data_IF_855204510712
#
_entry.id   IF_855204510712
#
_cell.length_a   1.000
_cell.length_b   1.000
_cell.length_c   1.000
_cell.angle_alpha   90.00
_cell.angle_beta   90.00
_cell.angle_gamma   90.00
#
_symmetry.space_group_name_H-M   'P 1'
#
loop_
_entity.id
_entity.type
_entity.pdbx_description
1 polymer ?
#
# COMPACT_ATOMS: atom_id res chain seq x y z
N UNK A 1 -19.29 -16.05 -37.68
CA UNK A 1 -19.00 -16.67 -36.18
C UNK A 1 -17.59 -16.50 -35.25
N UNK A 2 -17.90 -15.51 -34.65
CA UNK A 2 -16.58 -15.07 -33.61
C UNK A 2 -16.59 -15.62 -32.04
N UNK A 3 -15.81 -16.32 -31.96
CA UNK A 3 -14.94 -16.67 -30.96
C UNK A 3 -15.15 -15.10 -29.77
N UNK A 4 -15.55 -15.34 -29.04
CA UNK A 4 -15.15 -14.24 -27.63
C UNK A 4 -14.12 -15.08 -26.78
N UNK A 5 -13.29 -14.38 -26.47
CA UNK A 5 -12.07 -15.08 -25.15
C UNK A 5 -12.16 -13.84 -23.86
N UNK A 6 -13.24 -14.01 -22.94
CA UNK A 6 -13.15 -13.65 -21.58
C UNK A 6 -12.19 -14.75 -20.74
N UNK A 7 -11.47 -13.65 -20.60
CA UNK A 7 -10.26 -14.77 -19.51
C UNK A 7 -10.80 -13.82 -18.36
N UNK A 8 -11.14 -14.75 -17.08
CA UNK A 8 -11.91 -14.27 -15.90
C UNK A 8 -10.40 -13.65 -14.88
N UNK A 9 -11.33 -12.74 -14.00
CA UNK A 9 -10.77 -12.22 -13.33
C UNK A 9 -9.63 -12.43 -11.82
N UNK A 10 -9.77 -13.91 -11.92
CA UNK A 10 -9.29 -15.06 -11.39
C UNK A 10 -7.78 -14.58 -10.97
N UNK A 11 -7.77 -15.24 -12.07
CA UNK A 11 -5.97 -15.07 -12.07
C UNK A 11 -4.73 -13.86 -11.30
N UNK A 12 -5.02 -12.52 -11.75
CA UNK A 12 -4.90 -11.76 -11.23
C UNK A 12 -4.99 -11.50 -9.51
N UNK A 13 -5.99 -12.26 -9.52
CA UNK A 13 -5.93 -12.21 -7.66
C UNK A 13 -5.23 -13.23 -7.14
N UNK A 14 -5.08 -14.68 -7.55
CA UNK A 14 -4.22 -15.08 -7.33
C UNK A 14 -3.07 -14.88 -6.88
N UNK A 15 -2.39 -13.70 -7.94
CA UNK A 15 -0.83 -13.33 -7.80
C UNK A 15 -0.88 -12.44 -6.83
N UNK A 16 -1.90 -11.86 -6.49
CA UNK A 16 -2.04 -10.78 -5.39
C UNK A 16 -1.97 -11.42 -4.39
N UNK A 17 -2.33 -12.43 -4.28
CA UNK A 17 -2.77 -12.96 -2.41
C UNK A 17 -1.54 -13.71 -2.77
N UNK A 18 -0.76 -14.40 -3.65
CA UNK A 18 0.53 -15.00 -3.00
C UNK A 18 1.20 -13.87 -2.53
N UNK A 19 1.71 -12.31 -3.19
CA UNK A 19 2.55 -11.64 -2.84
C UNK A 19 2.07 -11.43 -1.58
N UNK A 20 0.70 -10.88 -1.15
CA UNK A 20 0.35 -10.20 0.25
C UNK A 20 0.68 -11.51 1.10
N UNK A 21 0.55 -12.91 0.96
CA UNK A 21 0.75 -14.03 2.04
C UNK A 21 2.31 -14.47 1.99
N UNK A 22 3.32 -13.82 1.03
CA UNK A 22 4.71 -13.61 1.15
C UNK A 22 5.11 -12.27 2.49
N UNK A 23 4.79 -11.37 2.11
CA UNK A 23 5.00 -10.27 2.67
C UNK A 23 4.48 -10.67 4.07
N UNK A 24 3.60 -11.44 4.56
CA UNK A 24 3.47 -11.56 5.74
C UNK A 24 3.85 -12.73 6.66
N UNK A 25 4.58 -13.93 5.80
CA UNK A 25 5.42 -14.89 5.85
C UNK A 25 6.87 -14.93 6.70
N UNK A 26 7.34 -13.29 5.56
CA UNK A 26 8.42 -12.78 5.59
C UNK A 26 8.48 -12.24 6.80
N UNK A 27 7.61 -11.30 7.79
CA UNK A 27 7.88 -10.99 8.89
C UNK A 27 7.71 -11.86 9.74
N UNK A 28 6.57 -13.20 9.88
CA UNK A 28 6.65 -14.34 10.88
C UNK A 28 8.08 -15.12 10.94
N UNK A 29 8.45 -15.16 9.50
CA UNK A 29 9.80 -16.19 9.03
C UNK A 29 11.06 -15.27 10.17
N UNK A 30 11.03 -13.71 9.76
CA UNK A 30 12.36 -13.30 10.13
C UNK A 30 12.29 -13.10 11.68
N UNK A 31 11.01 -13.62 12.32
CA UNK A 31 10.62 -13.74 13.97
C UNK A 31 11.54 -14.62 14.33
N UNK A 32 11.51 -16.05 13.34
CA UNK A 32 11.19 -16.98 13.74
C UNK A 32 13.08 -17.16 13.55
N UNK A 33 13.90 -16.76 12.60
CA UNK A 33 15.10 -16.84 12.06
C UNK A 33 15.76 -16.15 12.84
N UNK A 34 15.32 -14.83 13.34
CA UNK A 34 16.35 -14.02 14.70
C UNK A 34 15.99 -14.90 16.00
N UNK A 35 15.14 -15.22 16.27
CA UNK A 35 15.06 -16.08 17.89
C UNK A 35 16.26 -17.46 17.38
N UNK A 36 15.94 -18.36 15.94
CA UNK A 36 17.26 -18.94 16.06
C UNK A 36 18.50 -18.48 16.32
N UNK A 37 18.64 -17.20 15.44
CA UNK A 37 20.41 -16.91 15.51
C UNK A 37 20.31 -16.09 16.88
N UNK A 38 19.75 -15.56 17.33
CA UNK A 38 19.85 -15.19 18.63
C UNK A 38 20.49 -16.34 19.92
N UNK A 39 19.73 -17.32 19.68
CA UNK A 39 19.95 -18.85 20.38
C UNK A 39 21.43 -19.56 19.57
N UNK A 40 21.99 -19.55 18.16
CA UNK A 40 22.83 -19.58 18.07
C UNK A 40 24.15 -18.47 18.35
N UNK A 41 24.10 -17.62 18.50
CA UNK A 41 24.73 -16.21 19.17
C UNK A 41 24.56 -16.53 20.61
N UNK A 42 23.78 -17.00 21.20
CA UNK A 42 24.09 -17.62 22.64
C UNK A 42 25.22 -18.65 23.03
N UNK A 43 24.80 -19.79 22.33
CA UNK A 43 25.51 -21.10 22.41
C UNK A 43 26.86 -20.77 21.84
N UNK A 44 27.26 -19.92 20.48
CA UNK A 44 28.72 -19.32 20.04
C UNK A 44 29.23 -18.47 21.34
N UNK A 45 28.35 -17.44 22.06
CA UNK A 45 29.14 -16.77 23.04
C UNK A 45 29.15 -17.62 24.65
N UNK A 46 29.03 -18.95 24.45
CA UNK A 46 29.28 -19.92 25.12
C UNK A 46 30.43 -20.93 24.57
N UNK A 47 31.08 -20.49 23.69
CA UNK A 47 31.83 -21.35 23.25
C UNK A 47 33.47 -20.71 22.81
N UNK A 48 33.27 -19.55 23.19
CA UNK A 48 34.10 -18.36 22.26
C UNK A 48 35.40 -18.43 23.57
N UNK A 49 35.76 -19.69 24.43
CA UNK A 49 36.88 -19.21 25.66
C UNK A 49 37.75 -20.43 25.01
N UNK A 50 38.13 -20.55 23.94
CA UNK A 50 39.74 -21.21 23.40
C UNK A 50 39.85 -21.28 22.06
N UNK A 51 41.52 -20.67 22.10
CA UNK A 51 42.47 -20.65 20.55
C UNK A 51 41.96 -19.28 20.09
N UNK A 52 42.62 -18.43 19.82
CA UNK A 52 43.21 -18.00 19.13
C UNK A 52 45.36 -18.37 18.86
N UNK A 53 44.99 -18.44 17.41
CA UNK A 53 46.59 -18.14 16.90
C UNK A 53 46.50 -18.52 15.03
N UNK A 54 47.37 -17.39 14.92
CA UNK A 54 47.64 -17.61 13.06
C UNK A 54 46.97 -17.68 12.14
N UNK A 55 47.34 -17.18 10.74
CA UNK A 55 48.37 -16.39 10.55
C UNK A 55 48.56 -16.10 8.86
N UNK A 56 48.81 -14.93 8.43
CA UNK A 56 49.40 -14.43 6.95
C UNK A 56 48.89 -14.93 5.85
N UNK A 57 48.35 -13.32 5.08
CA UNK A 57 48.94 -12.88 3.89
C UNK A 57 48.85 -13.83 2.44
N UNK A 58 47.96 -13.18 1.15
CA UNK A 58 47.86 -13.03 -0.09
C UNK A 58 48.28 -14.09 -1.05
N UNK A 59 47.51 -13.71 -2.02
CA UNK A 59 47.50 -13.75 -3.74
C UNK A 59 47.02 -14.51 -4.71
N UNK A 60 46.72 -13.54 -5.49
CA UNK A 60 46.39 -13.75 -7.14
C UNK A 60 45.11 -13.98 -6.94
N UNK A 61 44.47 -13.20 -8.34
CA UNK A 61 42.70 -13.15 -8.08
C UNK A 61 42.87 -13.42 -9.91
N UNK A 62 43.05 -14.95 -10.34
CA UNK A 62 42.92 -15.73 -11.35
C UNK A 62 41.21 -15.95 -11.95
N UNK A 63 40.77 -15.30 -13.11
CA UNK A 63 39.57 -15.46 -13.72
C UNK A 63 38.61 -16.89 -13.07
N UNK A 64 37.70 -16.36 -12.75
CA UNK A 64 36.70 -18.27 -12.38
C UNK A 64 36.28 -18.81 -13.32
N UNK A 65 36.45 -19.58 -14.16
CA UNK A 65 35.40 -20.44 -14.63
C UNK A 65 34.22 -20.70 -13.98
N UNK A 66 33.62 -20.45 -14.97
CA UNK A 66 31.77 -20.75 -14.46
C UNK A 66 31.01 -21.64 -14.02
N UNK A 67 30.71 -20.78 -12.56
CA UNK A 67 30.17 -21.70 -11.63
C UNK A 67 28.47 -21.38 -12.25
N UNK A 68 28.32 -23.07 -12.72
CA UNK A 68 26.87 -23.77 -13.23
C UNK A 68 26.38 -22.82 -14.22
N UNK A 69 26.15 -22.52 -15.43
CA UNK A 69 25.18 -21.63 -16.20
C UNK A 69 23.76 -22.37 -15.44
N UNK A 70 22.70 -21.23 -15.38
CA UNK A 70 21.45 -21.25 -15.22
C UNK A 70 20.89 -21.82 -16.46
N UNK A 71 20.09 -22.79 -16.04
CA UNK A 71 19.44 -23.73 -17.31
C UNK A 71 18.01 -22.76 -17.31
N UNK A 72 17.83 -21.34 -17.99
CA UNK A 72 16.51 -21.11 -17.93
C UNK A 72 15.28 -21.48 -18.49
N UNK A 73 15.88 -22.23 -20.06
CA UNK A 73 15.02 -22.93 -20.18
C UNK A 73 14.14 -23.83 -19.07
N UNK A 74 14.91 -24.76 -18.30
CA UNK A 74 14.27 -25.39 -17.18
C UNK A 74 13.30 -25.08 -16.60
N UNK A 75 13.94 -23.86 -15.99
CA UNK A 75 13.21 -22.68 -15.02
C UNK A 75 12.00 -22.32 -15.65
N UNK A 76 12.47 -21.81 -16.52
CA UNK A 76 10.84 -21.56 -17.33
C UNK A 76 9.73 -22.73 -17.59
N UNK A 77 10.06 -23.16 -18.13
CA UNK A 77 9.42 -24.90 -18.52
C UNK A 77 8.41 -25.45 -16.73
N UNK A 78 9.43 -25.17 -15.48
CA UNK A 78 9.27 -25.80 -14.27
C UNK A 78 7.85 -24.55 -14.09
N UNK A 79 8.07 -22.95 -14.16
CA UNK A 79 7.30 -22.45 -14.02
C UNK A 79 5.79 -22.35 -14.68
N UNK A 80 5.77 -22.86 -15.80
CA UNK A 80 4.85 -22.91 -16.90
C UNK A 80 3.97 -24.52 -16.17
N UNK A 81 4.25 -25.17 -15.94
CA UNK A 81 3.98 -26.26 -14.95
C UNK A 81 3.43 -26.09 -13.92
N UNK A 82 3.90 -25.19 -12.81
CA UNK A 82 3.45 -24.56 -11.69
C UNK A 82 1.84 -24.21 -12.21
N UNK A 83 2.32 -23.07 -12.86
CA UNK A 83 0.80 -22.52 -13.20
C UNK A 83 -0.05 -23.43 -13.51
N UNK A 84 0.31 -24.25 -14.57
CA UNK A 84 -1.20 -25.06 -15.31
C UNK A 84 -1.56 -26.17 -14.08
N UNK A 85 -0.73 -26.71 -13.46
CA UNK A 85 -1.15 -28.02 -12.69
C UNK A 85 -1.80 -27.21 -11.27
N UNK A 86 -2.05 -26.03 -10.90
CA UNK A 86 -3.04 -25.25 -9.64
C UNK A 86 -1.97 -25.89 -8.37
N UNK A 87 -0.91 -26.52 -8.62
CA UNK A 87 0.13 -27.01 -7.32
C UNK A 87 1.16 -25.67 -6.85
N UNK A 88 2.05 -26.10 -5.64
CA UNK A 88 2.41 -25.41 -5.23
C UNK A 88 3.84 -25.96 -6.08
N UNK A 89 4.01 -26.69 -6.42
CA UNK A 89 5.45 -26.99 -7.40
C UNK A 89 6.50 -27.40 -6.05
N UNK A 90 7.52 -28.00 -6.62
CA UNK A 90 8.77 -27.82 -5.88
C UNK A 90 9.31 -26.79 -4.93
N UNK A 91 8.79 -26.46 -4.41
CA UNK A 91 8.93 -24.93 -3.31
C UNK A 91 10.79 -25.00 -2.88
N UNK A 92 10.98 -26.48 -2.61
CA UNK A 92 12.33 -26.48 -2.56
C UNK A 92 14.05 -26.24 -3.43
N UNK A 93 12.86 -26.28 -4.34
CA UNK A 93 13.61 -25.47 -5.91
C UNK A 93 13.67 -24.51 -6.14
N UNK A 94 12.73 -23.94 -5.70
CA UNK A 94 12.17 -22.26 -5.25
C UNK A 94 13.05 -21.27 -5.01
N UNK A 95 13.42 -21.89 -3.47
CA UNK A 95 13.78 -21.33 -2.37
C UNK A 95 15.30 -21.28 -2.82
N UNK A 96 15.73 -22.40 -3.31
CA UNK A 96 17.23 -22.66 -3.91
C UNK A 96 17.43 -21.69 -4.61
N UNK A 97 16.44 -21.82 -5.85
CA UNK A 97 16.78 -20.58 -6.75
C UNK A 97 16.71 -19.55 -6.22
N UNK A 98 15.57 -18.86 -5.35
CA UNK A 98 16.05 -17.62 -5.03
C UNK A 98 17.16 -17.00 -4.47
N UNK A 99 17.73 -18.06 -3.46
CA UNK A 99 18.66 -17.99 -3.02
C UNK A 99 20.03 -17.72 -3.89
N UNK A 100 19.76 -18.68 -4.76
CA UNK A 100 20.74 -18.63 -5.51
C UNK A 100 21.25 -16.94 -6.49
N UNK A 101 19.54 -16.27 -6.79
CA UNK A 101 20.02 -15.18 -7.56
C UNK A 101 19.94 -13.75 -6.95
N UNK A 102 20.19 -14.09 -5.56
CA UNK A 102 20.73 -13.04 -4.38
C UNK A 102 22.35 -13.36 -4.43
N UNK A 103 22.74 -14.48 -4.66
CA UNK A 103 24.26 -14.62 -4.25
C UNK A 103 24.87 -14.24 -5.43
N UNK A 104 23.84 -13.63 -7.02
CA UNK A 104 24.59 -13.51 -8.27
C UNK A 104 25.25 -12.05 -7.86
N UNK A 105 25.99 -11.56 -8.41
CA UNK A 105 26.75 -10.78 -8.68
C UNK A 105 26.16 -9.74 -9.78
N UNK A 106 26.55 -8.66 -9.58
CA UNK A 106 25.53 -7.16 -10.96
C UNK A 106 25.89 -8.10 -11.68
N UNK A 107 26.88 -8.20 -12.67
CA UNK A 107 27.51 -8.82 -14.30
C UNK A 107 26.84 -10.12 -14.08
N UNK A 108 27.02 -11.03 -13.50
CA UNK A 108 26.19 -12.28 -13.48
C UNK A 108 24.78 -11.73 -13.57
N UNK A 109 24.01 -11.36 -13.21
CA UNK A 109 22.27 -11.08 -13.29
C UNK A 109 22.45 -10.23 -14.92
N UNK A 110 22.99 -9.05 -14.95
CA UNK A 110 23.33 -8.35 -16.47
C UNK A 110 23.10 -9.38 -17.40
N UNK A 111 24.08 -10.63 -17.25
CA UNK A 111 24.25 -11.40 -18.13
C UNK A 111 23.44 -12.40 -18.93
N UNK A 112 22.99 -13.09 -17.17
CA UNK A 112 21.27 -13.51 -17.14
C UNK A 112 20.30 -12.97 -17.95
N UNK A 113 19.95 -11.36 -17.74
CA UNK A 113 19.12 -11.26 -18.74
C UNK A 113 19.24 -11.06 -20.50
N UNK A 114 20.38 -10.74 -20.42
CA UNK A 114 21.06 -10.99 -22.36
C UNK A 114 21.05 -12.58 -22.46
N UNK A 115 21.53 -13.42 -21.96
CA UNK A 115 21.01 -14.95 -22.01
C UNK A 115 19.43 -15.15 -21.98
N UNK A 116 18.72 -14.67 -21.45
CA UNK A 116 16.97 -14.82 -21.34
C UNK A 116 16.47 -14.27 -22.60
N UNK A 117 17.20 -12.88 -23.11
CA UNK A 117 16.81 -12.30 -23.92
C UNK A 117 16.69 -12.79 -25.27
N UNK A 118 18.35 -13.65 -25.48
CA UNK A 118 18.83 -14.98 -26.93
C UNK A 118 18.07 -16.09 -26.87
N UNK A 119 17.30 -16.28 -25.34
CA UNK A 119 16.48 -17.92 -25.51
C UNK A 119 15.28 -17.63 -26.54
N UNK A 120 15.43 -19.12 -27.12
CA UNK A 120 14.09 -19.09 -28.23
C UNK A 120 12.51 -19.48 -26.98
N UNK A 121 12.35 -18.56 -26.39
CA UNK A 121 11.15 -18.86 -25.36
C UNK A 121 9.50 -18.34 -25.68
N UNK A 122 8.55 -18.28 -25.15
CA UNK A 122 7.77 -17.22 -25.43
C UNK A 122 7.60 -16.20 -24.33
N UNK A 123 7.51 -15.14 -24.68
CA UNK A 123 7.43 -13.56 -24.09
C UNK A 123 6.75 -13.93 -23.16
N UNK A 124 5.78 -14.22 -22.90
CA UNK A 124 5.28 -14.24 -21.21
C UNK A 124 6.50 -15.46 -20.37
N UNK A 125 7.25 -15.95 -20.92
CA UNK A 125 8.34 -16.75 -20.23
C UNK A 125 9.32 -15.76 -19.93
N UNK A 126 9.50 -15.01 -20.64
CA UNK A 126 10.61 -14.24 -20.76
C UNK A 126 10.52 -13.28 -19.53
N UNK A 127 9.27 -12.56 -19.91
CA UNK A 127 8.62 -11.52 -19.04
C UNK A 127 8.93 -11.93 -16.99
N UNK A 128 8.42 -13.71 -17.27
CA UNK A 128 7.82 -13.92 -16.15
C UNK A 128 10.12 -14.31 -15.05
N UNK A 129 10.60 -14.92 -16.16
CA UNK A 129 12.23 -14.74 -15.61
C UNK A 129 12.98 -13.36 -15.54
N UNK A 130 12.87 -12.66 -16.14
CA UNK A 130 13.22 -10.88 -15.91
C UNK A 130 12.93 -10.29 -14.46
N UNK A 131 11.49 -10.37 -14.61
CA UNK A 131 10.99 -10.21 -13.08
C UNK A 131 11.40 -11.09 -11.95
N UNK A 132 12.03 -12.04 -11.98
CA UNK A 132 12.42 -12.63 -10.81
C UNK A 132 13.72 -12.14 -10.98
N UNK A 133 14.34 -11.70 -11.89
CA UNK A 133 16.43 -10.96 -11.91
C UNK A 133 15.41 -9.93 -11.52
N UNK A 134 14.49 -8.84 -11.75
CA UNK A 134 14.43 -7.68 -11.20
C UNK A 134 14.64 -7.40 -10.07
N UNK A 135 13.94 -8.00 -8.97
CA UNK A 135 14.54 -7.77 -7.37
C UNK A 135 15.67 -8.17 -6.94
N UNK A 136 16.85 -8.81 -7.67
CA UNK A 136 18.29 -8.94 -7.10
C UNK A 136 19.26 -7.87 -7.59
N UNK A 137 18.31 -7.83 -8.48
CA UNK A 137 19.49 -6.44 -9.97
C UNK A 137 18.87 -5.39 -9.30
N UNK A 138 17.75 -4.68 -8.70
CA UNK A 138 17.31 -3.68 -8.18
C UNK A 138 18.42 -3.32 -6.64
N UNK A 139 18.55 -4.44 -5.71
CA UNK A 139 19.27 -4.76 -4.60
C UNK A 139 20.74 -4.24 -4.80
N UNK A 140 21.60 -4.31 -6.28
CA UNK A 140 22.30 -4.49 -6.56
C UNK A 140 23.27 -3.20 -7.27
N UNK A 141 22.52 -2.95 -8.50
CA UNK A 141 22.47 -2.16 -9.63
C UNK A 141 20.94 -1.22 -9.79
N UNK A 142 20.32 -0.34 -8.74
CA UNK A 142 18.78 -0.11 -9.04
C UNK A 142 18.91 0.83 -9.93
N UNK A 143 19.89 1.72 -10.81
CA UNK A 143 20.14 2.57 -11.90
C UNK A 143 19.82 1.77 -12.98
N UNK A 144 20.85 0.75 -13.15
CA UNK A 144 20.84 0.02 -14.37
C UNK A 144 19.50 -0.66 -14.22
N UNK A 145 19.22 -1.41 -13.54
CA UNK A 145 17.47 -1.91 -13.60
C UNK A 145 16.26 -1.15 -14.04
N UNK A 146 16.48 0.12 -13.49
CA UNK A 146 15.08 1.26 -13.37
C UNK A 146 15.68 1.50 -14.88
N UNK A 147 16.50 1.86 -15.59
CA UNK A 147 17.04 2.15 -16.85
C UNK A 147 16.21 0.97 -17.96
N UNK A 148 16.66 -0.34 -17.62
CA UNK A 148 16.45 -1.12 -18.38
C UNK A 148 15.15 -1.63 -18.66
N UNK A 149 14.34 -1.43 -17.60
CA UNK A 149 13.02 -1.75 -17.73
C UNK A 149 11.85 -0.36 -17.68
N UNK A 150 12.40 0.76 -17.78
CA UNK A 150 11.84 1.87 -17.91
C UNK A 150 10.55 1.97 -19.17
N UNK A 151 11.19 1.50 -20.60
CA UNK A 151 10.33 1.48 -21.83
C UNK A 151 8.64 0.53 -20.74
N UNK A 152 8.78 -0.22 -19.94
CA UNK A 152 7.90 -1.03 -20.02
C UNK A 152 6.58 -0.31 -18.90
N UNK A 153 7.05 0.85 -18.41
CA UNK A 153 5.99 1.78 -17.84
C UNK A 153 4.80 2.02 -18.86
N UNK A 154 5.09 2.42 -19.79
CA UNK A 154 4.24 2.98 -20.13
C UNK A 154 2.78 1.99 -20.97
N UNK A 155 2.86 0.59 -20.32
CA UNK A 155 1.29 -0.13 -20.47
C UNK A 155 0.90 0.03 -18.55
N UNK A 156 -0.15 0.98 -18.87
CA UNK A 156 -0.82 0.72 -17.45
C UNK A 156 -1.12 0.11 -17.01
N UNK A 157 -1.61 -1.73 -18.23
CA UNK A 157 -2.09 -2.68 -16.46
C UNK A 157 -1.13 -3.32 -16.70
N UNK A 158 0.19 -3.05 -16.74
CA UNK A 158 1.56 -3.71 -16.38
C UNK A 158 1.66 -3.78 -14.92
N UNK A 159 2.03 -4.85 -14.22
CA UNK A 159 2.95 -4.72 -12.91
C UNK A 159 4.17 -4.07 -12.20
N UNK A 160 4.55 -3.45 -13.37
CA UNK A 160 6.36 -3.06 -13.41
C UNK A 160 6.24 -1.67 -13.12
N UNK A 161 5.07 -0.82 -13.50
CA UNK A 161 5.15 0.51 -12.80
C UNK A 161 5.23 0.63 -11.04
N UNK A 162 4.49 -0.65 -10.53
CA UNK A 162 4.48 -0.12 -8.94
C UNK A 162 6.22 -1.05 -8.60
N UNK A 163 6.59 -1.52 -9.71
CA UNK A 163 7.50 -2.32 -8.91
C UNK A 163 9.08 -1.75 -9.02
N UNK A 164 8.44 -0.97 -10.85
CA UNK A 164 9.77 -0.35 -10.58
C UNK A 164 9.70 1.39 -10.20
N UNK A 165 8.36 1.55 -9.17
CA UNK A 165 8.18 2.83 -8.53
C UNK A 165 9.01 2.28 -7.03
N UNK A 166 8.91 1.27 -5.94
CA UNK A 166 9.16 0.52 -5.21
C UNK A 166 10.99 0.81 -5.30
N UNK A 167 11.33 -0.21 -6.38
CA UNK A 167 12.49 0.27 -6.55
C UNK A 167 13.38 1.70 -6.36
N UNK A 168 12.49 2.15 -7.21
CA UNK A 168 13.17 3.34 -7.23
C UNK A 168 13.51 4.34 -5.68
N UNK A 169 12.11 4.21 -4.50
CA UNK A 169 12.28 4.80 -3.21
C UNK A 169 13.28 3.80 -2.95
N UNK A 170 13.95 2.65 -2.63
CA UNK A 170 14.88 1.75 -2.12
C UNK A 170 15.97 2.57 -2.83
N UNK A 171 15.72 3.00 -3.89
CA UNK A 171 17.54 3.85 -4.30
C UNK A 171 16.90 5.01 -4.10
N UNK A 172 16.03 5.99 -3.45
CA UNK A 172 16.43 7.13 -3.37
C UNK A 172 16.78 6.95 -1.63
N UNK A 173 16.53 6.04 -1.14
CA UNK A 173 17.24 5.93 0.31
C UNK A 173 18.07 5.42 0.27
N UNK A 174 18.95 5.52 -0.71
CA UNK A 174 20.60 4.89 -0.20
C UNK A 174 21.39 5.98 -0.79
N UNK A 175 20.76 6.39 -2.37
CA UNK A 175 21.13 7.37 -2.90
C UNK A 175 20.41 9.02 -3.56
N UNK A 176 19.72 9.94 -2.64
CA UNK A 176 18.93 10.20 -3.18
C UNK A 176 19.16 11.16 -3.96
N UNK A 177 20.06 11.92 -4.15
CA UNK A 177 20.93 12.86 -5.46
C UNK A 177 20.77 11.62 -6.30
N UNK A 178 21.56 10.96 -6.91
CA UNK A 178 21.59 10.29 -8.00
C UNK A 178 20.05 9.47 -8.60
N UNK A 179 19.53 8.80 -7.90
CA UNK A 179 17.74 8.89 -7.83
C UNK A 179 17.21 9.88 -8.57
N UNK A 180 17.26 11.16 -7.46
CA UNK A 180 16.22 12.45 -7.88
C UNK A 180 17.22 12.66 -9.83
N UNK A 181 18.13 13.06 -9.84
CA UNK A 181 18.91 13.37 -10.92
C UNK A 181 18.80 12.27 -12.35
N UNK A 182 18.61 10.96 -11.94
CA UNK A 182 17.65 9.91 -12.71
C UNK A 182 16.41 10.28 -13.26
N UNK A 183 15.92 10.57 -12.30
CA UNK A 183 14.17 10.56 -12.44
C UNK A 183 14.01 11.89 -13.08
N UNK A 184 14.74 13.27 -12.88
CA UNK A 184 14.63 14.16 -13.46
C UNK A 184 14.84 13.88 -15.11
N UNK A 185 15.81 13.45 -15.55
CA UNK A 185 16.41 13.02 -16.48
C UNK A 185 15.42 12.72 -17.11
N UNK A 186 15.03 11.10 -16.28
CA UNK A 186 13.64 10.53 -17.61
C UNK A 186 12.63 11.16 -17.77
N UNK A 187 11.85 12.50 -16.80
CA UNK A 187 11.13 13.30 -17.30
C UNK A 187 11.50 13.91 -18.42
N UNK A 188 12.18 14.50 -17.94
CA UNK A 188 12.98 15.90 -19.28
C UNK A 188 12.64 14.67 -20.67
N UNK A 189 13.37 13.55 -20.54
CA UNK A 189 13.14 12.26 -22.02
C UNK A 189 11.67 11.88 -21.78
N UNK A 190 10.69 12.75 -21.61
CA UNK A 190 9.53 12.37 -21.82
C UNK A 190 8.59 11.33 -21.55
N UNK A 191 9.51 10.09 -20.80
CA UNK A 191 9.32 9.07 -20.09
C UNK A 191 8.13 8.71 -19.22
N UNK A 192 7.72 9.85 -18.62
CA UNK A 192 6.58 10.14 -17.69
C UNK A 192 5.29 10.77 -18.17
N UNK A 193 5.23 11.38 -20.01
CA UNK A 193 4.30 11.78 -20.39
C UNK A 193 3.19 11.17 -20.00
N UNK A 194 1.94 11.72 -19.78
CA UNK A 194 0.53 11.39 -19.78
C UNK A 194 0.01 11.19 -21.33
N UNK A 195 -0.42 10.55 -21.80
CA UNK A 195 -2.14 10.30 -22.81
C UNK A 195 -2.83 10.18 -22.32
N UNK A 196 -3.26 10.58 -20.92
CA UNK A 196 -4.71 10.80 -20.16
C UNK A 196 -5.28 11.89 -20.76
N UNK A 197 -6.67 12.25 -20.60
CA UNK A 197 -7.44 13.46 -20.92
C UNK A 197 -6.77 14.34 -19.32
N UNK A 198 -6.74 13.97 -18.72
CA UNK A 198 -6.48 15.24 -17.51
C UNK A 198 -4.91 15.58 -17.60
N UNK A 199 -4.22 15.09 -18.52
CA UNK A 199 -2.27 15.02 -18.67
C UNK A 199 -2.21 14.63 -17.54
N UNK A 200 -2.52 14.15 -16.51
CA UNK A 200 -1.84 13.60 -15.40
C UNK A 200 -1.29 12.22 -15.89
N UNK A 201 -0.01 11.83 -15.61
CA UNK A 201 0.64 10.67 -15.42
C UNK A 201 0.97 9.86 -14.02
N UNK A 202 -0.24 8.61 -14.04
CA UNK A 202 -0.07 7.64 -13.00
C UNK A 202 1.13 7.26 -12.57
N UNK A 203 2.46 7.12 -13.65
CA UNK A 203 3.53 6.63 -13.20
C UNK A 203 4.03 7.70 -12.84
N UNK A 204 4.12 8.70 -13.44
CA UNK A 204 4.92 9.52 -12.65
C UNK A 204 4.79 10.05 -11.61
N UNK A 205 3.14 10.15 -10.82
CA UNK A 205 2.40 10.21 -9.39
C UNK A 205 3.37 9.19 -8.83
N UNK A 206 3.22 7.94 -9.22
CA UNK A 206 3.85 6.87 -7.94
C UNK A 206 5.30 7.16 -7.99
N UNK A 207 5.93 7.06 -9.04
CA UNK A 207 7.64 7.64 -8.59
C UNK A 207 7.50 8.89 -8.02
N UNK A 208 6.73 10.24 -7.94
CA UNK A 208 7.28 11.14 -7.02
C UNK A 208 6.67 10.46 -5.73
N UNK A 209 5.72 10.09 -5.94
CA UNK A 209 4.96 9.54 -4.48
C UNK A 209 6.51 8.88 -3.36
N UNK A 210 6.66 7.54 -3.99
CA UNK A 210 8.08 6.91 -3.73
C UNK A 210 8.98 7.75 -3.17
N UNK A 211 9.50 8.90 -4.27
CA UNK A 211 10.13 9.97 -3.82
C UNK A 211 10.47 10.10 -2.65
N UNK A 212 8.55 11.16 -2.17
CA UNK A 212 8.51 11.86 -1.27
C UNK A 212 8.77 10.91 -0.03
N UNK A 213 7.86 9.34 0.00
CA UNK A 213 8.68 8.83 0.98
C UNK A 213 10.03 8.12 1.16
N UNK A 214 11.08 8.56 0.56
CA UNK A 214 12.27 8.45 0.85
C UNK A 214 12.70 10.02 1.34
N UNK A 215 12.32 11.04 0.74
CA UNK A 215 12.38 12.41 1.39
C UNK A 215 12.05 13.17 2.69
N UNK A 216 10.67 12.72 3.10
CA UNK A 216 9.91 12.95 4.22
C UNK A 216 11.11 13.03 5.07
N UNK A 217 11.70 12.03 5.53
CA UNK A 217 12.47 11.93 6.69
C UNK A 217 13.80 11.89 6.67
N UNK A 218 14.66 11.92 5.19
CA UNK A 218 15.59 12.43 5.18
C UNK A 218 16.07 13.61 4.70
N UNK A 219 15.26 14.19 3.85
CA UNK A 219 15.90 15.21 3.57
C UNK A 219 14.19 16.53 3.26
N UNK A 220 13.44 16.86 4.31
CA UNK A 220 12.04 17.33 4.25
C UNK A 220 12.23 18.74 2.96
N UNK A 221 13.75 19.49 2.94
CA UNK A 221 13.83 20.51 2.17
C UNK A 221 14.01 20.53 1.25
N UNK A 222 14.36 19.08 0.72
CA UNK A 222 13.92 18.77 -0.73
C UNK A 222 13.13 18.24 -1.25
N UNK A 223 12.02 17.73 -0.63
CA UNK A 223 10.71 17.09 -0.57
C UNK A 223 9.64 18.68 -0.39
N UNK A 224 9.65 19.23 0.07
CA UNK A 224 9.12 20.87 0.00
C UNK A 224 9.39 21.51 -1.55
N UNK A 225 10.69 21.30 -1.68
CA UNK A 225 11.32 22.27 -3.29
C UNK A 225 10.82 21.34 -4.36
N UNK A 226 10.84 19.97 -3.82
CA UNK A 226 10.51 19.02 -5.22
C UNK A 226 8.81 19.14 -5.54
N UNK A 227 8.07 19.27 -4.24
CA UNK A 227 6.62 19.39 -4.39
C UNK A 227 5.82 20.95 -4.59
N UNK A 228 6.64 21.68 -4.43
CA UNK A 228 6.25 23.10 -4.80
C UNK A 228 6.66 23.49 -6.32
N UNK A 229 7.46 22.63 -7.00
CA UNK A 229 8.03 22.75 -8.72
C UNK A 229 6.33 21.88 -8.86
N UNK A 230 6.32 21.67 -8.49
CA UNK A 230 4.78 20.44 -9.39
C UNK A 230 3.32 21.69 -9.41
N UNK A 231 2.83 21.46 -9.86
CA UNK A 231 1.14 22.10 -9.93
C UNK A 231 0.71 21.89 -8.96
N UNK A 232 0.15 22.79 -7.96
CA UNK A 232 -0.95 22.47 -7.38
C UNK A 232 -1.62 21.79 -7.04
N UNK A 233 -3.05 21.20 -8.16
CA UNK A 233 -3.49 20.43 -8.31
C UNK A 233 -3.10 18.57 -8.42
N UNK A 234 -1.97 18.47 -8.49
CA UNK A 234 -1.60 17.00 -8.46
C UNK A 234 -0.65 16.91 -7.15
N UNK A 235 -0.22 18.14 -5.87
CA UNK A 235 0.25 17.62 -4.79
C UNK A 235 -0.38 16.75 -4.31
N UNK A 236 -1.41 16.87 -3.99
CA UNK A 236 -2.66 16.21 -2.97
C UNK A 236 -2.04 14.21 -3.51
N UNK A 237 -2.02 14.19 -5.04
CA UNK A 237 -2.58 12.95 -5.73
C UNK A 237 -1.30 12.44 -5.42
N UNK A 238 0.21 13.04 -5.43
CA UNK A 238 1.52 12.48 -5.40
C UNK A 238 1.53 12.19 -3.90
N UNK A 239 1.63 13.14 -2.70
CA UNK A 239 1.31 13.15 -1.14
C UNK A 239 0.22 11.55 -1.33
N UNK A 240 -0.69 11.55 -1.46
CA UNK A 240 -1.69 10.63 -1.36
C UNK A 240 -1.06 8.78 -2.33
N UNK A 241 -0.38 8.81 -2.83
CA UNK A 241 0.38 7.62 -3.47
C UNK A 241 1.33 6.93 -3.07
N UNK A 242 1.98 8.07 -1.72
CA UNK A 242 2.60 7.53 -1.42
C UNK A 242 2.59 5.75 0.01
N UNK A 243 2.76 4.69 -0.05
CA UNK A 243 2.51 3.59 0.54
C UNK A 243 2.57 3.49 2.31
N UNK A 244 3.42 4.14 2.36
CA UNK A 244 4.09 3.94 4.05
C UNK A 244 4.75 5.38 4.91
N UNK A 245 4.07 5.93 5.64
CA UNK A 245 4.43 6.71 6.60
C UNK A 245 4.96 6.38 7.45
N UNK A 246 6.08 6.23 7.86
CA UNK A 246 6.98 5.49 9.14
C UNK A 246 6.17 6.88 10.16
N UNK A 247 6.64 6.37 11.75
CA UNK A 247 6.31 6.65 12.76
C UNK A 247 7.10 7.89 13.15
N UNK A 248 8.39 7.98 12.67
CA UNK A 248 9.09 8.98 13.13
C UNK A 248 8.98 9.80 11.68
N UNK A 249 8.71 9.74 10.77
CA UNK A 249 8.51 10.56 9.48
C UNK A 249 7.02 11.48 9.81
N UNK A 250 6.42 11.18 10.42
CA UNK A 250 4.61 11.73 10.51
C UNK A 250 4.70 12.96 10.52
N UNK A 251 5.26 13.89 11.88
CA UNK A 251 5.42 15.30 11.85
C UNK A 251 5.94 16.26 10.50
N UNK A 252 7.17 15.47 10.15
CA UNK A 252 7.36 15.83 9.03
C UNK A 252 6.53 16.19 7.44
N UNK A 253 5.61 15.12 7.67
CA UNK A 253 4.91 14.87 6.64
C UNK A 253 3.89 15.73 6.55
N UNK A 254 3.30 16.04 7.97
CA UNK A 254 2.34 17.27 8.46
C UNK A 254 2.17 18.84 7.92
N UNK A 255 3.69 18.76 8.41
CA UNK A 255 4.77 20.22 8.52
C UNK A 255 4.57 20.30 6.67
N UNK A 256 5.09 19.25 5.80
CA UNK A 256 4.49 19.33 4.67
C UNK A 256 3.36 19.85 3.84
N UNK A 257 2.49 18.70 4.39
CA UNK A 257 1.00 18.80 4.01
C UNK A 257 1.08 20.25 4.31
N UNK A 258 0.71 20.92 5.64
CA UNK A 258 -0.31 22.02 5.96
C UNK A 258 0.96 23.48 5.56
N UNK A 259 1.87 23.14 4.45
CA UNK A 259 2.80 24.19 3.76
C UNK A 259 2.76 23.82 2.40
N UNK A 260 2.55 23.17 1.63
CA UNK A 260 2.64 22.96 0.07
C UNK A 260 1.02 22.16 -0.33
N UNK A 261 0.23 21.87 -0.09
CA UNK A 261 -0.88 21.34 -0.19
C UNK A 261 -2.17 22.72 -0.20
N UNK A 262 -3.17 22.87 -0.55
CA UNK A 262 -4.25 23.69 -0.79
C UNK A 262 -4.52 23.50 0.83
N UNK A 263 -5.40 24.73 1.47
CA UNK A 263 -5.65 24.52 2.66
C UNK A 263 -6.87 23.74 2.77
N UNK A 264 -7.72 23.95 1.84
CA UNK A 264 -9.23 23.12 1.72
C UNK A 264 -8.79 21.63 1.98
N UNK A 265 -7.73 20.98 1.39
CA UNK A 265 -6.99 19.33 1.21
C UNK A 265 -6.58 18.83 2.21
N UNK A 266 -6.15 20.20 3.27
CA UNK A 266 -5.04 19.74 4.15
C UNK A 266 -4.95 18.64 4.85
N UNK A 267 -6.59 19.02 5.79
CA UNK A 267 -7.10 18.47 6.75
C UNK A 267 -7.88 17.01 6.32
N UNK A 268 -8.15 16.55 5.04
CA UNK A 268 -8.74 15.64 4.72
C UNK A 268 -7.31 14.54 4.34
N UNK A 269 -6.05 15.31 3.82
CA UNK A 269 -5.29 14.69 2.99
C UNK A 269 -4.34 13.46 4.69
N UNK A 270 -4.07 14.75 5.72
CA UNK A 270 -3.74 14.27 6.92
C UNK A 270 -4.64 13.73 7.67
N UNK A 271 -5.60 13.59 7.58
CA UNK A 271 -7.28 12.62 7.90
C UNK A 271 -7.28 11.28 7.33
N UNK A 272 -6.70 11.08 6.23
CA UNK A 272 -6.79 9.78 5.86
C UNK A 272 -5.13 8.83 6.33
N UNK A 273 -4.25 9.84 6.13
CA UNK A 273 -2.99 9.00 6.56
C UNK A 273 -2.81 8.94 8.12
N UNK A 274 -3.24 9.56 8.87
CA UNK A 274 -3.11 9.26 10.22
C UNK A 274 -4.28 8.03 10.64
N UNK A 275 -5.35 7.76 9.64
CA UNK A 275 -6.65 7.06 10.10
C UNK A 275 -6.04 5.75 9.52
N UNK A 276 -4.96 5.47 8.69
CA UNK A 276 -4.47 4.36 8.56
C UNK A 276 -3.70 3.13 9.92
N UNK A 277 -3.34 3.86 10.54
CA UNK A 277 -2.62 3.30 11.78
C UNK A 277 -3.71 2.68 12.59
N UNK A 278 -5.21 2.82 12.62
CA UNK A 278 -5.55 2.13 13.05
C UNK A 278 -5.42 0.53 13.05
N UNK A 279 -5.51 0.32 11.54
CA UNK A 279 -4.36 -1.14 11.25
C UNK A 279 -3.77 -1.91 11.92
N UNK A 280 -2.65 -0.50 13.16
CA UNK A 280 -1.66 -1.17 13.80
C UNK A 280 -1.66 -1.44 15.15
N UNK A 281 -2.82 -0.57 15.56
CA UNK A 281 -3.27 -0.05 16.46
C UNK A 281 -4.49 -0.61 17.16
N UNK A 282 -5.39 -0.21 16.30
CA UNK A 282 -6.77 0.54 16.49
C UNK A 282 -6.71 1.94 17.04
N UNK A 283 -8.13 2.33 17.51
CA UNK A 283 -7.70 4.02 17.65
C UNK A 283 -6.67 4.56 18.69
N UNK A 284 -5.72 3.75 19.64
CA UNK A 284 -4.92 4.48 20.19
C UNK A 284 -3.52 4.72 19.37
N UNK A 285 -3.60 4.03 18.20
CA UNK A 285 -2.52 4.44 17.48
C UNK A 285 -2.49 5.76 16.82
N UNK A 286 -4.26 5.61 16.44
CA UNK A 286 -4.37 7.19 15.68
C UNK A 286 -4.10 8.29 16.50
N UNK A 287 -4.63 8.30 18.06
CA UNK A 287 -4.62 9.12 18.79
C UNK A 287 -3.05 9.40 19.16
N UNK A 288 -2.44 8.48 19.53
CA UNK A 288 -1.03 9.10 19.50
C UNK A 288 -0.02 9.60 18.27
N UNK A 289 -0.89 9.36 16.85
CA UNK A 289 -0.29 9.86 15.74
C UNK A 289 -1.00 11.09 15.49
N UNK A 290 -2.14 11.68 15.85
CA UNK A 290 -2.81 12.92 16.24
C UNK A 290 -1.83 13.88 17.10
N UNK A 291 -1.45 13.07 18.06
CA UNK A 291 -1.24 14.10 19.25
C UNK A 291 0.65 14.34 18.58
N UNK A 292 1.26 13.29 18.25
CA UNK A 292 2.41 13.18 17.52
C UNK A 292 2.51 14.26 16.45
N UNK A 293 1.60 14.77 15.77
CA UNK A 293 1.68 15.72 14.86
C UNK A 293 0.85 17.10 14.63
N UNK A 294 0.85 17.29 16.61
CA UNK A 294 0.36 18.15 16.69
C UNK A 294 -1.04 18.79 15.88
N UNK A 295 -2.00 17.61 15.89
CA UNK A 295 -3.44 17.76 14.81
C UNK A 295 -4.14 19.17 14.85
N UNK A 296 -4.51 19.76 14.44
CA UNK A 296 -5.48 21.05 14.81
C UNK A 296 -6.94 20.26 14.73
N UNK A 297 -8.01 20.99 15.18
CA UNK A 297 -9.28 20.28 15.03
C UNK A 297 -9.86 19.69 14.04
N UNK A 298 -9.59 20.52 12.55
CA UNK A 298 -10.30 20.29 11.42
C UNK A 298 -9.63 18.86 10.73
N UNK A 299 -8.18 18.73 11.44
CA UNK A 299 -7.48 17.67 10.95
C UNK A 299 -7.95 16.14 11.85
N UNK A 300 -7.96 16.38 13.44
CA UNK A 300 -8.74 15.70 14.01
C UNK A 300 -10.10 14.90 13.85
N UNK A 301 -10.85 15.96 13.35
CA UNK A 301 -12.53 15.68 12.55
C UNK A 301 -12.37 14.84 11.59
N UNK A 302 -11.26 15.15 10.30
CA UNK A 302 -11.43 14.39 9.08
C UNK A 302 -10.48 13.36 9.86
N UNK A 303 -9.66 12.87 10.84
CA UNK A 303 -9.04 11.49 11.14
C UNK A 303 -10.16 10.35 11.46
N UNK A 304 -10.76 11.71 12.40
CA UNK A 304 -11.70 10.75 13.54
C UNK A 304 -12.87 10.14 12.03
N UNK A 305 -13.37 10.69 11.36
CA UNK A 305 -14.38 10.12 10.58
C UNK A 305 -13.36 8.86 9.56
N UNK A 306 -12.23 9.12 8.94
CA UNK A 306 -11.67 7.97 8.31
C UNK A 306 -11.04 6.74 9.45
N UNK A 307 -10.69 7.25 10.48
CA UNK A 307 -10.50 5.85 11.37
C UNK A 307 -11.56 4.86 11.47
N UNK A 308 -12.68 5.98 12.03
CA UNK A 308 -14.11 5.19 12.21
C UNK A 308 -14.45 4.27 10.90
N UNK A 309 -14.74 4.64 9.64
CA UNK A 309 -14.70 4.32 8.34
C UNK A 309 -13.70 2.88 8.38
N UNK A 310 -12.46 2.84 8.22
CA UNK A 310 -11.43 1.86 8.18
C UNK A 310 -11.29 0.65 9.36
N UNK A 311 -11.91 1.29 10.44
CA UNK A 311 -11.87 0.11 11.56
C UNK A 311 -13.09 -0.63 10.99
N UNK A 312 -14.28 0.24 11.17
CA UNK A 312 -15.69 -0.75 10.81
C UNK A 312 -15.29 -1.68 9.43
N UNK A 313 -14.92 -1.00 8.28
CA UNK A 313 -14.32 -1.77 7.23
C UNK A 313 -13.43 -3.16 7.55
N UNK A 314 -13.06 -3.10 8.44
CA UNK A 314 -11.83 -3.78 8.90
C UNK A 314 -12.22 -5.38 9.66
N UNK A 315 -13.05 -4.82 10.90
CA UNK A 315 -14.17 -5.37 11.33
C UNK A 315 -15.23 -6.12 10.60
N UNK A 316 -15.84 -5.80 9.89
CA UNK A 316 -16.72 -6.21 8.88
C UNK A 316 -16.09 -7.23 7.95
N UNK A 317 -14.93 -7.36 7.53
CA UNK A 317 -14.00 -8.19 6.67
C UNK A 317 -13.95 -9.46 7.52
N UNK A 318 -13.55 -9.19 9.09
CA UNK A 318 -13.57 -9.97 9.83
C UNK A 318 -14.54 -11.26 10.69
N UNK A 319 -15.61 -10.09 11.17
CA UNK A 319 -16.39 -10.43 12.21
C UNK A 319 -17.93 -9.89 12.01
N UNK A 320 -19.03 -9.88 12.04
CA UNK A 320 -20.48 -8.84 12.17
C UNK A 320 -20.09 -7.89 13.00
N UNK A 321 -20.34 -6.79 12.59
CA UNK A 321 -20.43 -5.53 13.50
C UNK A 321 -21.13 -5.25 14.65
N UNK A 322 -21.16 -5.72 15.64
CA UNK A 322 -22.16 -5.39 17.20
C UNK A 322 -22.17 -4.23 17.76
N UNK A 323 -23.06 -3.98 18.64
CA UNK A 323 -23.31 -2.68 19.30
C UNK A 323 -22.59 -1.96 19.86
N UNK A 324 -21.54 -3.18 20.56
CA UNK A 324 -20.20 -2.59 21.19
C UNK A 324 -19.20 -1.85 20.30
N UNK A 325 -18.87 -2.78 19.26
CA UNK A 325 -18.14 -2.21 18.47
C UNK A 325 -18.31 -1.12 17.98
N UNK A 326 -19.54 -0.06 18.14
CA UNK A 326 -19.78 0.78 17.39
C UNK A 326 -19.95 1.65 18.55
N UNK A 327 -20.68 1.34 20.00
CA UNK A 327 -19.98 1.82 21.21
C UNK A 327 -18.93 2.93 21.33
N UNK A 328 -17.66 1.67 21.37
CA UNK A 328 -16.51 1.76 21.73
C UNK A 328 -15.95 3.16 20.41
N UNK A 329 -16.38 2.64 19.18
CA UNK A 329 -15.84 4.20 18.15
C UNK A 329 -16.24 5.11 18.20
N UNK A 330 -17.57 5.56 19.06
CA UNK A 330 -18.51 6.99 19.20
C UNK A 330 -17.71 7.12 20.81
N UNK A 331 -17.39 6.26 21.43
CA UNK A 331 -16.58 6.99 22.78
C UNK A 331 -15.40 7.40 22.33
N UNK A 332 -14.58 6.91 21.17
CA UNK A 332 -12.94 7.55 20.72
C UNK A 332 -13.14 8.67 19.99
N UNK A 333 -14.50 8.89 19.09
CA UNK A 333 -14.67 9.77 18.30
C UNK A 333 -14.89 11.00 19.29
N UNK A 334 -15.82 10.44 19.94
CA UNK A 334 -16.25 11.64 20.87
C UNK A 334 -14.81 12.37 21.87
N UNK A 335 -13.72 11.55 22.20
CA UNK A 335 -12.94 12.23 22.47
C UNK A 335 -11.71 13.38 21.47
N UNK A 336 -12.12 12.83 19.75
CA UNK A 336 -11.40 13.64 18.86
C UNK A 336 -11.94 14.51 18.22
N UNK A 337 -13.47 14.21 18.24
CA UNK A 337 -14.17 15.66 17.10
C UNK A 337 -15.71 15.15 18.26
N UNK A 338 -16.05 16.06 18.66
CA UNK A 338 -17.15 15.65 19.66
C UNK A 338 -18.21 16.28 18.89
N UNK A 339 -18.40 17.38 18.51
CA UNK A 339 -18.66 17.76 17.27
C UNK A 339 -19.61 16.96 16.47
N UNK A 340 -18.86 16.15 16.01
CA UNK A 340 -19.50 15.38 14.51
C UNK A 340 -19.40 13.57 15.12
N UNK A 341 -19.38 13.56 16.48
CA UNK A 341 -19.84 12.03 16.64
C UNK A 341 -21.43 11.59 16.42
N UNK A 342 -22.02 11.87 16.06
CA UNK A 342 -23.39 11.42 15.73
C UNK A 342 -23.72 11.32 13.71
N UNK A 343 -23.15 12.44 13.41
CA UNK A 343 -22.72 12.55 11.66
C UNK A 343 -21.25 11.13 11.30
N UNK A 344 -20.56 10.96 12.33
CA UNK A 344 -19.46 9.71 11.77
C UNK A 344 -20.04 8.13 12.19
N UNK A 345 -21.09 8.56 13.30
CA UNK A 345 -22.20 7.29 13.25
C UNK A 345 -22.84 6.96 12.64
N UNK A 346 -23.62 7.40 12.08
CA UNK A 346 -24.10 7.30 10.90
C UNK A 346 -24.05 7.00 9.63
N UNK A 347 -22.40 7.76 9.44
CA UNK A 347 -21.87 7.13 8.21
C UNK A 347 -21.14 5.63 8.21
N UNK A 348 -20.58 5.19 9.60
CA UNK A 348 -20.29 3.63 10.20
C UNK A 348 -20.82 2.93 9.95
N UNK A 349 -22.72 3.47 10.65
CA UNK A 349 -23.45 2.24 10.59
C UNK A 349 -23.96 1.80 9.19
N UNK A 350 -23.92 2.90 8.43
CA UNK A 350 -24.09 2.60 7.25
C UNK A 350 -22.84 1.97 6.11
N UNK A 351 -22.00 2.04 6.31
CA UNK A 351 -20.68 1.20 5.91
C UNK A 351 -20.64 0.06 6.14
N UNK A 352 -21.26 -0.71 7.85
CA UNK A 352 -21.32 -2.21 7.66
C UNK A 352 -22.25 -2.67 7.04
N UNK A 353 -22.85 -2.02 6.50
CA UNK A 353 -23.72 -2.55 5.30
C UNK A 353 -23.35 -3.14 4.13
N UNK A 354 -22.40 -2.65 3.77
CA UNK A 354 -20.87 -3.44 3.24
C UNK A 354 -20.31 -4.54 3.44
N UNK A 355 -19.99 -4.94 4.72
CA UNK A 355 -18.79 -5.96 5.48
C UNK A 355 -19.32 -7.48 4.49
N UNK A 356 -18.10 -8.11 4.57
CA UNK A 356 -18.46 -9.29 3.82
C UNK A 356 -19.41 -10.73 4.70
N UNK A 357 -19.15 -10.04 6.04
CA UNK A 357 -20.55 -10.42 7.27
C UNK A 357 -21.81 -9.90 7.45
N UNK A 358 -22.28 -9.90 6.20
CA UNK A 358 -23.57 -8.59 6.36
C UNK A 358 -24.24 -8.97 7.49
N UNK A 359 -24.64 -7.49 8.33
CA UNK A 359 -25.56 -7.49 9.18
C UNK A 359 -26.72 -6.99 7.78
N UNK A 360 -28.02 -7.45 8.52
CA UNK A 360 -29.14 -7.01 7.97
C UNK A 360 -29.30 -5.60 8.37
N UNK A 361 -30.17 -5.39 7.19
CA UNK A 361 -30.51 -3.42 7.11
C UNK A 361 -31.38 -3.24 8.22
N UNK A 362 -32.22 -3.67 8.64
CA UNK A 362 -33.32 -4.19 9.60
C UNK A 362 -32.27 -3.70 11.09
N UNK A 363 -31.38 -4.55 11.82
CA UNK A 363 -30.43 -4.09 12.88
C UNK A 363 -29.84 -2.84 12.67
N UNK A 364 -29.37 -3.09 11.73
CA UNK A 364 -28.20 -1.30 11.10
C UNK A 364 -29.13 -0.57 11.69
N UNK A 365 -30.29 -0.45 10.63
CA UNK A 365 -31.30 0.50 10.79
C UNK A 365 -31.95 0.80 12.12
N UNK A 366 -32.44 -0.03 13.42
CA UNK A 366 -33.16 -0.25 14.13
C UNK A 366 -31.96 0.55 15.07
N UNK A 367 -30.42 0.25 14.95
CA UNK A 367 -29.27 0.98 15.66
C UNK A 367 -29.15 2.43 15.55
N UNK A 368 -29.28 3.04 14.28
CA UNK A 368 -29.06 4.15 13.65
C UNK A 368 -30.31 5.12 14.25
N UNK A 369 -31.71 4.35 14.97
CA UNK A 369 -32.51 4.85 14.99
C UNK A 369 -32.69 5.32 16.37
N UNK A 370 -31.78 4.04 17.28
CA UNK A 370 -31.64 4.23 18.91
C UNK A 370 -30.75 5.66 19.24
N UNK A 371 -29.67 5.73 18.49
CA UNK A 371 -28.44 6.89 18.22
C UNK A 371 -29.23 7.79 18.30
N UNK A 372 -30.04 7.94 16.82
CA UNK A 372 -31.21 9.26 16.40
C UNK A 372 -31.42 9.92 18.04
N UNK A 373 -32.69 8.90 18.61
CA UNK A 373 -33.60 9.25 19.61
C UNK A 373 -32.45 9.81 21.26
N UNK A 374 -31.57 8.82 21.23
CA UNK A 374 -30.36 8.96 22.25
C UNK A 374 -29.90 10.24 22.67
N UNK A 375 -29.75 10.76 21.15
CA UNK A 375 -28.67 12.24 20.86
C UNK A 375 -29.81 13.25 21.27
N UNK A 376 -30.91 12.82 20.55
CA UNK A 376 -31.90 14.18 20.30
C UNK A 376 -31.54 15.24 18.90
N UNK A 377 -30.83 14.64 18.14
CA UNK A 377 -30.23 15.35 16.57
C UNK A 377 -30.97 14.56 15.66
N UNK A 378 -31.20 14.98 14.28
CA UNK A 378 -30.97 14.28 13.16
C UNK A 378 -30.03 13.57 12.60
N UNK A 379 -28.28 14.53 13.25
CA UNK A 379 -27.30 13.68 12.08
C UNK A 379 -27.26 12.12 11.98
N UNK A 380 -27.20 11.43 13.04
CA UNK A 380 -26.96 10.01 13.04
C UNK A 380 -27.91 9.71 11.31
N UNK A 381 -28.64 9.94 12.00
CA UNK A 381 -30.27 9.58 10.50
C UNK A 381 -29.77 10.01 9.37
N UNK A 382 -29.57 11.38 9.36
CA UNK A 382 -29.33 12.03 8.02
C UNK A 382 -27.64 11.48 7.47
N UNK A 383 -26.67 11.45 8.05
CA UNK A 383 -25.41 10.90 7.82
C UNK A 383 -25.38 9.37 7.00
N UNK A 384 -26.58 8.43 7.65
CA UNK A 384 -26.89 7.08 7.60
C UNK A 384 -27.60 7.27 6.08
N UNK A 385 -28.65 7.83 5.98
CA UNK A 385 -29.56 7.77 5.09
C UNK A 385 -28.85 8.80 3.38
N UNK A 386 -27.85 8.99 3.92
CA UNK A 386 -26.95 9.84 2.96
C UNK A 386 -26.12 8.89 1.94
N UNK A 387 -25.77 7.85 2.46
CA UNK A 387 -25.09 6.56 1.78
C UNK A 387 -25.85 5.88 0.78
N UNK A 388 -25.56 5.57 -0.18
CA UNK A 388 -25.80 4.71 -1.68
C UNK A 388 -26.79 3.73 -0.88
N UNK A 389 -25.70 3.01 -0.30
CA UNK A 389 -26.12 1.56 0.42
C UNK A 389 -27.28 1.55 1.19
N UNK A 390 -28.05 2.45 1.87
CA UNK A 390 -29.03 2.53 2.85
C UNK A 390 -29.96 2.60 1.63
N UNK A 391 -29.87 3.53 0.29
CA UNK A 391 -30.97 4.35 -0.47
C UNK A 391 -31.41 2.57 -1.36
N UNK A 392 -30.63 2.08 -1.47
CA UNK A 392 -30.83 0.98 -2.09
C UNK A 392 -32.20 0.26 -1.24
N UNK A 393 -32.36 0.20 0.06
CA UNK A 393 -34.01 0.03 0.93
C UNK A 393 -34.63 0.73 0.71
N UNK A 394 -35.14 1.27 -0.18
CA UNK A 394 -35.63 2.21 -0.42
C UNK A 394 -37.16 2.43 0.48
N UNK A 395 -37.62 1.16 0.67
CA UNK A 395 -38.75 1.18 1.63
C UNK A 395 -38.62 1.22 3.07
N UNK A 396 -37.56 0.72 3.32
CA UNK A 396 -37.18 1.04 4.89
C UNK A 396 -36.52 2.36 5.17
N UNK A 397 -35.82 3.03 3.79
CA UNK A 397 -35.42 3.91 4.06
C UNK A 397 -36.47 5.13 4.40
N UNK A 398 -37.36 4.83 3.55
CA UNK A 398 -38.50 6.25 3.86
C UNK A 398 -39.09 6.18 4.98
N UNK A 399 -39.23 5.12 5.49
CA UNK A 399 -39.75 5.32 7.12
C UNK A 399 -38.77 5.80 8.33
N UNK A 400 -37.52 5.78 7.75
CA UNK A 400 -36.58 6.03 8.61
C UNK A 400 -36.48 7.32 8.22
N UNK A 401 -36.54 8.13 7.21
CA UNK A 401 -36.82 9.50 6.77
C UNK A 401 -37.65 10.63 7.31
N UNK A 402 -38.87 9.77 7.68
CA UNK A 402 -39.88 10.65 8.13
C UNK A 402 -39.80 10.54 9.75
N UNK A 403 -38.94 10.24 10.42
CA UNK A 403 -38.32 10.51 11.54
C UNK A 403 -37.32 11.66 11.84
N UNK A 404 -36.73 12.11 10.93
CA UNK A 404 -36.10 13.06 11.01
C UNK A 404 -36.75 14.48 11.38
N UNK A 405 -36.37 15.19 12.15
CA UNK A 405 -37.20 16.26 12.71
C UNK A 405 -37.32 17.56 11.52
N UNK A 406 -35.73 17.77 11.28
CA UNK A 406 -35.70 19.26 10.32
C UNK A 406 -35.70 19.16 9.04
N UNK A 407 -37.01 19.65 8.44
CA UNK A 407 -37.77 19.97 7.28
C UNK A 407 -36.73 20.16 5.94
N UNK A 408 -35.81 20.45 6.24
CA UNK A 408 -34.78 20.80 4.78
C UNK A 408 -33.76 19.68 4.83
N UNK A 409 -33.52 18.61 6.30
CA UNK A 409 -32.73 17.73 5.85
C UNK A 409 -33.92 16.66 5.39
N UNK A 410 -34.82 16.46 5.68
CA UNK A 410 -35.80 15.81 5.41
C UNK A 410 -36.00 15.58 3.77
N UNK A 411 -36.72 17.12 3.25
CA UNK A 411 -36.88 17.25 1.81
C UNK A 411 -35.85 16.89 0.91
N UNK A 412 -34.21 17.15 1.83
CA UNK A 412 -33.09 16.50 0.92
C UNK A 412 -32.34 15.20 0.89
N UNK A 413 -33.06 14.50 1.85
CA UNK A 413 -32.55 13.44 1.51
C UNK A 413 -33.95 12.47 0.77
N UNK A 414 -35.08 12.79 0.97
CA UNK A 414 -36.07 12.24 0.35
C UNK A 414 -36.00 12.39 -1.39
N UNK A 415 -35.53 13.63 -1.99
CA UNK A 415 -35.12 13.81 -3.10
C UNK A 415 -34.18 12.78 -3.72
N UNK A 416 -32.94 12.53 -2.51
CA UNK A 416 -32.37 11.48 -2.90
C UNK A 416 -32.30 9.95 -2.53
N UNK A 417 -33.75 9.30 -2.25
CA UNK A 417 -33.69 8.42 -2.47
C UNK A 417 -35.00 7.86 -3.47
N UNK A 418 -36.21 8.64 -3.89
CA UNK A 418 -36.83 9.20 -4.56
C UNK A 418 -35.71 8.92 -6.34
#
# INVERSE_FOLDING_TARGET
MKPNLLIPPLAALILSAIWIVSQQHSISQLDHENSILEKALADHASSQDTDLSNGKAAASSKPTKTKDSMDWKKIAAQMAEMQSAGGMGDMRSMIKLHQRLQEMSKEELIAALDEIAALDLPTQAKEQLEMMLLGPLIEKDPEFALTKFMDRIGNEQSAWGWQLASAFSEWAKKDSGKAIAWFDQQIAAGKFDSKSLDGKSRFRTQFEGSLMGALIGSDPAAAATRLSAMPEDQRTDVLRSFHQLKEQDQLAFAKLVRSQVPEKEQAKLIGTKAAQFVYKGGYPKVSETLDRIEATPAERTATAKEAANYQIGNLGNKKTITHEDIDAMREWVSTQAPESVDSITGNALARSLQSQHKTEFADVAALALQYHEASGNDEVLVAFLDNYQVRQNKEQALLLVEKITDEKSRERILKRIK
#
